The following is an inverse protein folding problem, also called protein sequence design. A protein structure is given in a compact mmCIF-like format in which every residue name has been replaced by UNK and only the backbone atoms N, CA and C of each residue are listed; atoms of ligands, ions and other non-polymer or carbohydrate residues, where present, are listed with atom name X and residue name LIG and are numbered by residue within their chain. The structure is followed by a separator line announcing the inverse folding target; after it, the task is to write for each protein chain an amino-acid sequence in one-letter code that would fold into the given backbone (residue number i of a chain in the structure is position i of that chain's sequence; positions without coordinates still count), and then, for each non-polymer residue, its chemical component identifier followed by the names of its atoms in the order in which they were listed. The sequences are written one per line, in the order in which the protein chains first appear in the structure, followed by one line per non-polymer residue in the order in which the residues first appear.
data_IF_480157304450
#
_entry.id   IF_480157304450
#
_cell.length_a   1.000
_cell.length_b   1.000
_cell.length_c   1.000
_cell.angle_alpha   90.00
_cell.angle_beta   90.00
_cell.angle_gamma   90.00
#
_symmetry.space_group_name_H-M   'P 1'
#
loop_
_entity.id
_entity.type
_entity.pdbx_description
1 polymer ?
#
# COMPACT_ATOMS: atom_id res chain seq x y z
N UNK A 1 1.06 -18.46 -8.72
CA UNK A 1 1.86 -18.42 -7.53
C UNK A 1 3.13 -17.59 -6.92
N UNK A 2 4.03 -18.32 -7.21
CA UNK A 2 5.71 -17.59 -6.94
C UNK A 2 6.02 -16.83 -7.96
N UNK A 3 5.78 -17.20 -9.40
CA UNK A 3 6.12 -16.25 -10.90
C UNK A 3 5.63 -14.94 -10.39
N UNK A 4 4.15 -14.78 -9.65
CA UNK A 4 3.30 -13.71 -9.72
C UNK A 4 3.52 -12.94 -8.74
N UNK A 5 4.94 -13.38 -7.80
CA UNK A 5 5.02 -12.48 -6.69
C UNK A 5 4.37 -12.68 -5.26
N UNK A 6 3.16 -13.43 -5.56
CA UNK A 6 2.18 -14.02 -4.16
C UNK A 6 3.19 -14.93 -3.00
N UNK A 7 4.14 -15.40 -3.90
CA UNK A 7 4.55 -16.23 -3.03
C UNK A 7 6.10 -16.85 -2.79
N UNK A 8 6.75 -16.76 -1.51
CA UNK A 8 8.15 -16.72 -1.33
C UNK A 8 8.92 -18.09 -1.14
N UNK A 9 9.73 -17.89 -1.72
CA UNK A 9 10.75 -19.56 -2.05
C UNK A 9 11.85 -19.45 -0.81
N UNK A 10 11.28 -20.55 0.45
CA UNK A 10 11.93 -20.79 1.41
C UNK A 10 13.01 -21.78 0.98
N UNK A 11 14.25 -21.48 0.93
CA UNK A 11 15.29 -22.66 0.06
C UNK A 11 15.60 -23.25 0.96
N UNK A 12 15.01 -23.27 3.16
CA UNK A 12 15.69 -24.42 3.28
C UNK A 12 14.49 -25.50 3.27
N UNK A 13 13.03 -25.11 2.72
CA UNK A 13 12.36 -26.26 2.08
C UNK A 13 12.78 -27.25 0.70
N UNK A 14 13.31 -26.07 0.24
CA UNK A 14 13.75 -26.80 -0.91
C UNK A 14 14.53 -28.05 -1.30
N UNK A 15 15.40 -28.74 -0.38
CA UNK A 15 16.06 -29.18 -0.45
C UNK A 15 15.12 -30.82 -0.74
N UNK A 16 14.06 -31.40 -0.65
CA UNK A 16 13.61 -32.36 -0.68
C UNK A 16 12.81 -32.19 -1.71
N UNK A 17 12.96 -31.51 -2.68
CA UNK A 17 12.19 -31.45 -4.05
C UNK A 17 13.30 -30.71 -5.09
N UNK A 18 13.93 -31.91 -5.48
CA UNK A 18 14.86 -31.32 -7.28
C UNK A 18 14.48 -30.73 -8.26
N UNK A 19 13.27 -31.33 -8.38
CA UNK A 19 12.31 -31.34 -9.90
C UNK A 19 11.49 -29.87 -9.93
N UNK A 20 11.31 -29.26 -8.55
CA UNK A 20 10.45 -27.89 -9.20
C UNK A 20 11.20 -26.93 -8.17
N UNK A 21 12.46 -27.24 -7.70
CA UNK A 21 13.31 -26.22 -7.30
C UNK A 21 14.18 -25.03 -8.06
N UNK A 22 14.26 -25.08 -9.39
CA UNK A 22 14.88 -24.43 -10.16
C UNK A 22 13.83 -23.13 -10.97
N UNK A 23 13.02 -23.95 -11.34
CA UNK A 23 11.47 -23.17 -11.70
C UNK A 23 10.87 -22.79 -10.13
N UNK A 24 10.77 -22.86 -8.88
CA UNK A 24 10.26 -21.81 -8.11
C UNK A 24 11.94 -20.97 -7.65
N UNK A 25 12.91 -21.01 -8.07
CA UNK A 25 13.66 -19.91 -8.02
C UNK A 25 13.39 -19.05 -8.86
N UNK A 26 13.29 -19.67 -10.07
CA UNK A 26 13.80 -18.71 -11.52
C UNK A 26 12.24 -18.10 -11.31
N UNK A 27 10.65 -17.87 -10.83
CA UNK A 27 9.68 -17.59 -10.67
C UNK A 27 10.06 -16.46 -9.46
N UNK A 28 10.32 -16.83 -8.28
CA UNK A 28 10.91 -15.82 -7.26
C UNK A 28 11.65 -14.66 -7.94
N UNK A 29 13.02 -15.00 -8.57
CA UNK A 29 13.54 -13.89 -9.25
C UNK A 29 12.87 -13.06 -10.19
N UNK A 30 11.57 -13.68 -11.25
CA UNK A 30 10.97 -13.15 -11.92
C UNK A 30 10.48 -12.10 -11.18
N UNK A 31 10.04 -12.44 -10.32
CA UNK A 31 8.76 -11.46 -9.26
C UNK A 31 9.36 -10.67 -8.60
N UNK A 32 10.77 -10.39 -8.18
CA UNK A 32 11.52 -9.60 -7.58
C UNK A 32 11.95 -8.48 -8.82
N UNK A 33 12.72 -8.94 -9.65
CA UNK A 33 13.01 -8.31 -10.89
C UNK A 33 11.80 -7.54 -10.97
N UNK A 34 10.65 -8.21 -11.42
CA UNK A 34 9.15 -6.99 -12.00
C UNK A 34 8.98 -6.59 -10.95
N UNK A 35 8.96 -6.28 -9.31
CA UNK A 35 8.61 -6.01 -8.17
C UNK A 35 7.06 -6.46 -8.06
N UNK A 36 6.52 -7.25 -8.68
CA UNK A 36 5.51 -8.28 -8.01
C UNK A 36 4.98 -8.40 -7.14
N UNK A 37 3.67 -7.94 -6.79
CA UNK A 37 2.77 -8.28 -5.57
C UNK A 37 3.64 -8.13 -4.03
N UNK A 38 3.71 -9.37 -3.58
CA UNK A 38 4.82 -8.85 -2.46
C UNK A 38 6.01 -8.55 -2.91
N UNK A 39 6.66 -8.20 -3.48
CA UNK A 39 7.92 -7.77 -3.69
C UNK A 39 8.12 -6.24 -4.65
N UNK A 40 6.37 -6.13 -4.95
CA UNK A 40 6.57 -4.37 -4.74
C UNK A 40 6.34 -3.45 -3.65
N UNK A 41 6.38 -4.01 -2.45
CA UNK A 41 6.68 -3.09 -1.42
C UNK A 41 7.95 -2.66 -1.42
N UNK A 42 8.18 -1.43 -0.82
CA UNK A 42 9.19 -0.67 0.13
C UNK A 42 10.21 -1.24 0.89
N UNK A 43 9.85 -2.08 1.98
CA UNK A 43 10.41 -3.16 2.68
C UNK A 43 9.36 -4.29 3.15
N UNK A 44 9.47 -4.98 2.86
CA UNK A 44 9.06 -6.45 2.12
C UNK A 44 9.24 -7.33 3.92
N UNK A 45 7.91 -7.64 4.36
CA UNK A 45 8.31 -8.17 5.71
C UNK A 45 8.64 -9.73 5.27
N UNK A 46 9.42 -11.02 5.62
CA UNK A 46 9.17 -12.30 5.13
C UNK A 46 8.44 -12.68 5.96
N UNK A 47 7.31 -13.58 5.22
CA UNK A 47 5.98 -14.69 6.36
C UNK A 47 6.11 -15.16 7.64
N UNK A 48 8.14 -15.59 7.51
CA UNK A 48 8.79 -16.05 8.68
C UNK A 48 9.07 -15.31 9.53
N UNK A 49 9.79 -13.64 8.93
CA UNK A 49 9.93 -13.35 10.12
C UNK A 49 8.73 -12.45 11.16
N UNK A 50 7.14 -12.35 9.90
CA UNK A 50 5.76 -12.21 10.54
C UNK A 50 5.29 -13.12 11.44
N UNK A 51 5.43 -14.51 11.16
CA UNK A 51 5.31 -15.48 12.29
C UNK A 51 6.22 -15.25 13.35
N UNK A 52 7.26 -15.07 13.20
CA UNK A 52 8.28 -15.34 14.71
C UNK A 52 8.40 -13.95 15.23
N UNK A 53 7.59 -12.85 15.51
CA UNK A 53 7.23 -11.64 15.99
C UNK A 53 8.47 -10.84 16.31
N UNK A 54 9.21 -10.48 15.58
CA UNK A 54 10.42 -10.07 15.32
C UNK A 54 10.02 -8.67 14.91
N UNK A 55 9.82 -7.97 15.71
CA UNK A 55 9.73 -6.33 15.93
C UNK A 55 10.62 -5.66 15.04
N UNK A 56 10.27 -5.69 13.86
CA UNK A 56 10.57 -5.09 12.98
C UNK A 56 9.17 -3.77 12.91
N UNK A 57 9.41 -2.70 13.48
CA UNK A 57 8.47 -1.34 13.10
C UNK A 57 7.97 -1.61 11.49
N UNK A 58 7.22 -2.50 10.98
CA UNK A 58 7.03 -2.31 9.89
C UNK A 58 5.80 -0.65 10.36
N UNK A 59 6.38 0.32 9.84
CA UNK A 59 5.31 1.40 9.26
C UNK A 59 4.88 0.57 8.19
N UNK A 60 3.17 0.25 8.33
CA UNK A 60 2.31 -0.12 7.34
C UNK A 60 2.48 1.26 6.25
N UNK A 61 3.43 0.99 5.66
CA UNK A 61 3.56 2.05 4.35
C UNK A 61 2.04 1.47 3.48
N UNK A 62 0.62 2.27 3.11
CA UNK A 62 0.06 1.87 2.27
C UNK A 62 0.63 1.51 1.19
N UNK A 63 -0.29 0.67 0.58
CA UNK A 63 0.13 0.62 -0.83
C UNK A 63 0.05 1.93 -1.77
N UNK A 64 1.14 2.11 -2.18
CA UNK A 64 1.25 3.20 -2.27
C UNK A 64 -0.14 3.10 -4.34
N UNK A 65 -0.97 4.04 -4.50
CA UNK A 65 -1.85 4.02 -5.03
C UNK A 65 -1.01 4.32 -6.89
N UNK A 66 -0.62 3.71 -7.88
CA UNK A 66 -0.21 4.61 -8.99
C UNK A 66 -1.31 5.55 -9.36
N UNK A 67 -1.81 6.26 -8.79
CA UNK A 67 -3.05 7.32 -9.15
C UNK A 67 -3.05 8.52 -8.45
N UNK A 68 -1.33 8.90 -7.77
CA UNK A 68 -1.03 10.48 -7.50
C UNK A 68 -1.15 11.44 -8.63
N UNK A 69 -1.49 11.06 -10.03
CA UNK A 69 -1.70 11.74 -10.80
C UNK A 69 -3.00 12.69 -11.01
N UNK A 70 -3.47 11.94 -10.49
CA UNK A 70 -5.31 12.32 -10.23
C UNK A 70 -5.84 12.66 -8.86
N UNK A 71 -4.95 12.36 -8.09
CA UNK A 71 -5.44 12.53 -6.64
C UNK A 71 -5.18 14.20 -6.30
N UNK A 72 -6.11 14.65 -5.28
CA UNK A 72 -5.47 15.72 -4.86
C UNK A 72 -4.69 16.02 -3.85
N UNK A 73 -3.87 16.73 -3.46
CA UNK A 73 -2.76 17.07 -2.85
C UNK A 73 -3.32 17.32 -1.34
N UNK A 74 -4.44 18.25 -1.54
CA UNK A 74 -5.07 18.70 -0.18
C UNK A 74 -5.57 17.17 0.87
N UNK A 75 -6.00 16.44 0.56
CA UNK A 75 -6.55 14.63 0.90
C UNK A 75 -5.02 13.72 1.00
N UNK A 76 -4.35 14.17 2.03
CA UNK A 76 -3.40 13.08 1.46
C UNK A 76 -3.77 11.63 1.97
N UNK A 77 -4.92 11.57 3.07
CA UNK A 77 -5.16 10.38 3.43
C UNK A 77 -6.14 9.18 2.46
N UNK A 78 -6.59 9.88 1.54
CA UNK A 78 -7.96 9.78 0.72
C UNK A 78 -7.78 10.65 -0.75
N UNK A 79 -7.86 9.39 -1.40
CA UNK A 79 -8.10 9.99 -3.37
C UNK A 79 -9.35 10.57 -3.35
N UNK A 80 -9.01 12.05 -3.71
CA UNK A 80 -10.21 13.02 -4.45
C UNK A 80 -9.90 13.27 -5.85
N UNK A 81 -10.41 12.82 -6.85
CA UNK A 81 -10.21 13.32 -8.55
C UNK A 81 -10.00 15.19 -8.20
N UNK A 82 -9.23 15.68 -8.73
CA UNK A 82 -8.93 16.79 -8.75
C UNK A 82 -10.09 17.74 -10.01
N UNK A 83 -11.22 16.70 -10.36
CA UNK A 83 -12.08 16.82 -11.53
C UNK A 83 -13.35 16.43 -10.49
N UNK A 84 -13.47 16.15 -9.76
CA UNK A 84 -14.46 15.73 -8.27
C UNK A 84 -15.58 16.73 -8.55
N UNK A 85 -16.93 16.63 -8.17
CA UNK A 85 -17.66 17.39 -7.97
C UNK A 85 -17.21 17.83 -6.44
N UNK A 86 -18.31 19.04 -5.81
CA UNK A 86 -17.74 19.33 -4.62
C UNK A 86 -18.93 18.36 -3.67
N UNK A 87 -18.01 17.53 -3.18
CA UNK A 87 -18.23 17.21 -1.84
C UNK A 87 -18.76 17.12 -0.62
N UNK A 88 -19.60 17.66 -0.22
CA UNK A 88 -19.72 17.19 1.53
C UNK A 88 -19.08 16.70 2.42
N UNK A 89 -18.98 16.61 3.82
CA UNK A 89 -18.60 15.78 4.76
C UNK A 89 -19.85 15.00 4.73
N UNK A 90 -21.33 15.25 4.43
CA UNK A 90 -22.18 14.13 4.31
C UNK A 90 -22.51 13.30 2.98
N UNK A 91 -21.58 13.24 1.92
CA UNK A 91 -21.00 12.54 0.52
C UNK A 91 -20.46 11.71 0.83
N UNK A 92 -19.36 11.60 2.06
CA UNK A 92 -17.99 10.94 2.76
C UNK A 92 -18.63 10.01 3.75
N UNK A 93 -18.01 9.08 3.66
CA UNK A 93 -18.04 8.10 5.22
C UNK A 93 -16.61 8.16 6.10
N UNK A 94 -16.27 9.17 5.57
CA UNK A 94 -14.51 9.59 6.46
C UNK A 94 -14.59 10.70 6.70
N UNK A 95 -14.48 10.44 8.42
CA UNK A 95 -14.25 11.65 9.35
C UNK A 95 -12.84 11.83 9.91
N UNK A 96 -12.79 12.95 10.47
CA UNK A 96 -11.43 13.60 11.44
C UNK A 96 -10.38 13.28 10.60
N UNK A 97 -9.77 13.36 9.34
CA UNK A 97 -9.32 13.12 8.12
C UNK A 97 -8.40 14.72 8.27
N UNK A 98 -7.10 14.53 7.58
CA UNK A 98 -6.26 15.23 7.36
C UNK A 98 -6.42 16.36 6.25
N UNK A 99 -6.71 17.68 6.52
CA UNK A 99 -6.54 18.86 5.33
C UNK A 99 -5.76 19.47 5.25
N UNK A 100 -5.30 19.95 4.32
CA UNK A 100 -4.20 20.78 4.07
C UNK A 100 -4.74 22.50 2.95
N UNK A 101 -3.95 23.25 2.96
CA UNK A 101 -4.31 24.04 2.37
C UNK A 101 -3.24 24.58 0.96
N UNK A 102 -4.65 25.02 -0.13
CA UNK A 102 -5.97 25.35 -0.11
C UNK A 102 -6.58 23.98 0.02
N UNK A 103 -8.36 24.15 0.71
CA UNK A 103 -9.17 22.99 0.91
C UNK A 103 -10.31 22.96 -0.05
N UNK A 104 -10.02 22.80 -1.31
CA UNK A 104 -11.24 23.31 -2.59
C UNK A 104 -12.28 22.76 -2.38
N UNK A 105 -12.60 21.61 -1.55
CA UNK A 105 -13.73 20.77 -1.05
C UNK A 105 -13.95 21.68 0.26
N UNK A 106 -13.85 22.37 0.75
CA UNK A 106 -14.21 23.44 2.31
C UNK A 106 -14.73 21.72 3.30
N UNK A 107 -13.80 20.73 3.31
CA UNK A 107 -13.99 19.74 4.16
C UNK A 107 -13.33 20.30 5.07
N UNK A 108 -12.86 21.39 5.64
CA UNK A 108 -11.73 22.10 6.93
C UNK A 108 -11.93 23.26 6.83
N UNK A 109 -13.40 23.98 7.15
CA UNK A 109 -14.02 25.62 7.15
C UNK A 109 -13.27 26.28 8.55
N UNK A 110 -12.98 25.54 9.48
CA UNK A 110 -11.93 26.49 10.69
C UNK A 110 -10.46 26.25 10.34
N UNK A 111 -10.07 25.42 9.52
CA UNK A 111 -8.92 25.95 9.14
C UNK A 111 -7.78 25.40 10.34
N UNK A 112 -8.05 24.25 10.81
CA UNK A 112 -7.47 23.51 11.70
C UNK A 112 -6.41 22.25 11.54
N UNK A 113 -6.22 22.34 9.98
CA UNK A 113 -6.05 20.61 9.65
C UNK A 113 -6.96 19.75 9.49
N UNK A 114 -8.09 19.17 9.86
CA UNK A 114 -9.35 18.03 10.13
C UNK A 114 -10.45 18.49 9.58
N UNK A 115 -10.31 17.47 8.42
CA UNK A 115 -11.70 17.81 8.05
C UNK A 115 -12.83 17.17 8.23
N UNK A 116 -14.29 17.30 8.23
CA UNK A 116 -15.66 16.69 8.49
C UNK A 116 -15.23 16.14 10.31
N UNK A 117 -14.80 16.87 10.80
CA UNK A 117 -14.83 16.39 12.65
C UNK A 117 -15.95 16.01 13.43
N UNK A 118 -17.33 15.90 12.59
CA UNK A 118 -18.77 15.98 13.09
C UNK A 118 -19.16 15.04 12.70
#
# INVERSE_FOLDING_TARGET
MVQEGQAIVYRQYLKGCPESRDSLLQGENTAKQQRLAFWSQANPVMPWDFRHRTTQKTTSQPIQPQQQNNCDPAYPDFCIPKNSPDLDCRDISQRRFKVLPPDPHGFDRDGDGIGCEK
#
